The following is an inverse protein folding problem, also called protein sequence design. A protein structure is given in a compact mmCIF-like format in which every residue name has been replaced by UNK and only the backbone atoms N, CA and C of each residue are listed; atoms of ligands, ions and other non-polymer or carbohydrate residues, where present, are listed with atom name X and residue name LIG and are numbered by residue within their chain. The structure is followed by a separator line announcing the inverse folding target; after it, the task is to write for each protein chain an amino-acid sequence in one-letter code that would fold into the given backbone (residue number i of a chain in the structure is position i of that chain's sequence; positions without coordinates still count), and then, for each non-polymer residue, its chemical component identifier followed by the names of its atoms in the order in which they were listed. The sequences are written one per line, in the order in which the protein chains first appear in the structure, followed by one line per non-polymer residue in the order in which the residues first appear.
data_IF_882394200443
#
_entry.id   IF_882394200443
#
_cell.length_a   1.000
_cell.length_b   1.000
_cell.length_c   1.000
_cell.angle_alpha   90.00
_cell.angle_beta   90.00
_cell.angle_gamma   90.00
#
_symmetry.space_group_name_H-M   'P 1'
#
loop_
_entity.id
_entity.type
_entity.pdbx_description
1 polymer ?
#
# COMPACT_ATOMS: atom_id res chain seq x y z
N UNK A 1 21.21 -19.74 20.59
CA UNK A 1 22.43 -20.13 19.99
C UNK A 1 21.25 -21.27 18.89
N UNK A 2 21.22 -21.64 17.63
CA UNK A 2 20.19 -22.42 16.77
C UNK A 2 20.83 -23.70 16.25
N UNK A 3 22.26 -24.35 16.32
CA UNK A 3 23.02 -25.39 16.46
C UNK A 3 23.80 -25.16 15.55
N UNK A 4 23.97 -23.81 14.30
CA UNK A 4 24.66 -24.18 13.57
C UNK A 4 25.09 -22.27 13.69
N UNK A 5 24.55 -21.60 14.08
CA UNK A 5 24.50 -20.11 14.49
C UNK A 5 23.55 -19.27 15.21
N UNK A 6 23.44 -17.77 15.22
CA UNK A 6 22.86 -17.27 15.99
C UNK A 6 21.81 -16.24 15.61
N UNK A 7 20.59 -16.42 16.46
CA UNK A 7 19.27 -15.75 15.94
C UNK A 7 19.31 -14.65 16.94
N UNK A 8 19.62 -13.49 16.77
CA UNK A 8 18.80 -12.02 17.24
C UNK A 8 17.48 -12.01 17.25
N UNK A 9 16.59 -11.80 18.54
CA UNK A 9 15.03 -11.69 18.53
C UNK A 9 15.37 -10.03 19.34
N UNK A 10 14.18 -9.38 18.72
CA UNK A 10 13.73 -8.12 19.79
C UNK A 10 12.34 -8.32 19.81
N UNK A 11 12.12 -8.57 20.95
CA UNK A 11 10.86 -8.07 21.48
C UNK A 11 10.27 -7.24 22.05
N UNK A 12 8.82 -6.67 21.16
CA UNK A 12 8.10 -5.62 21.17
C UNK A 12 7.77 -5.47 21.89
N UNK A 13 7.19 -4.09 22.78
CA UNK A 13 6.31 -3.78 23.65
C UNK A 13 4.74 -3.61 23.53
N UNK A 14 4.56 -3.59 22.26
CA UNK A 14 3.13 -3.53 21.40
C UNK A 14 3.06 -4.15 20.26
N UNK A 15 1.80 -4.82 19.39
CA UNK A 15 1.81 -5.52 18.61
C UNK A 15 1.86 -4.81 17.00
N UNK A 16 3.01 -4.45 16.56
CA UNK A 16 3.37 -3.98 15.49
C UNK A 16 1.78 -4.22 14.39
N UNK A 17 1.38 -2.79 13.94
CA UNK A 17 0.54 -3.00 13.30
C UNK A 17 0.54 -3.21 11.33
N UNK A 18 -0.23 -3.58 11.09
CA UNK A 18 -0.13 -4.28 9.71
C UNK A 18 0.38 -3.11 8.61
N UNK A 19 -0.36 -1.59 8.72
CA UNK A 19 0.41 -0.35 7.81
C UNK A 19 1.56 -0.14 8.23
N UNK A 20 2.64 -0.58 9.26
CA UNK A 20 3.61 -0.44 9.31
C UNK A 20 4.76 -1.56 8.54
N UNK A 21 4.43 -1.98 7.96
CA UNK A 21 4.99 -3.91 7.11
C UNK A 21 6.10 -2.54 6.44
N UNK A 22 6.08 -1.31 5.61
CA UNK A 22 7.15 -0.79 4.79
C UNK A 22 8.08 -0.32 5.73
N UNK A 23 7.93 0.69 6.89
CA UNK A 23 8.86 0.68 8.16
C UNK A 23 9.46 -0.28 8.09
N UNK A 24 8.61 -1.43 9.07
CA UNK A 24 9.30 -2.74 9.30
C UNK A 24 10.28 -3.25 8.63
N UNK A 25 9.83 -3.72 7.20
CA UNK A 25 11.16 -3.73 6.07
C UNK A 25 12.21 -2.68 5.81
N UNK A 26 12.35 -1.53 5.85
CA UNK A 26 13.30 -0.52 6.16
C UNK A 26 14.04 -0.96 7.25
N UNK A 27 13.95 -0.89 8.15
CA UNK A 27 14.35 -1.70 9.81
C UNK A 27 14.99 -2.99 9.45
N UNK A 28 14.51 -4.08 8.61
CA UNK A 28 15.19 -5.47 8.65
C UNK A 28 16.49 -5.11 7.65
N UNK A 29 16.19 -4.30 6.48
CA UNK A 29 17.09 -4.04 5.64
C UNK A 29 18.30 -3.45 6.47
N UNK A 30 17.74 -2.52 7.35
CA UNK A 30 19.03 -1.97 7.78
C UNK A 30 20.00 -2.37 8.44
N UNK A 31 18.66 -3.38 9.47
CA UNK A 31 19.43 -4.17 10.24
C UNK A 31 20.88 -5.45 9.65
N UNK A 32 20.26 -6.21 8.88
CA UNK A 32 20.90 -6.99 8.37
C UNK A 32 21.98 -6.80 7.36
N UNK A 33 21.99 -4.56 6.82
CA UNK A 33 23.12 -4.40 6.62
C UNK A 33 24.27 -4.01 7.43
N UNK A 34 23.98 -3.49 8.67
CA UNK A 34 24.56 -3.26 9.76
C UNK A 34 25.25 -4.74 10.35
N UNK A 35 24.82 -5.77 10.22
CA UNK A 35 25.40 -6.89 10.84
C UNK A 35 25.88 -7.80 9.38
N UNK A 36 26.06 -7.45 8.46
CA UNK A 36 26.24 -8.06 7.69
C UNK A 36 28.08 -8.75 7.28
N UNK A 37 29.12 -7.72 8.22
CA UNK A 37 30.16 -7.84 8.58
C UNK A 37 30.27 -9.20 9.58
N UNK A 38 29.28 -9.36 10.34
CA UNK A 38 29.02 -10.66 11.45
C UNK A 38 28.64 -12.14 10.68
N UNK A 39 28.37 -11.97 9.00
CA UNK A 39 27.77 -13.00 8.86
C UNK A 39 26.19 -12.91 8.60
N UNK A 40 25.51 -11.97 8.71
CA UNK A 40 24.10 -11.91 8.35
C UNK A 40 23.32 -12.33 7.35
N UNK A 41 22.40 -13.17 7.28
CA UNK A 41 21.99 -14.06 6.42
C UNK A 41 21.04 -12.62 5.39
N UNK A 42 21.21 -12.54 4.55
CA UNK A 42 20.50 -11.63 3.16
C UNK A 42 19.11 -11.44 3.13
N UNK A 43 18.94 -12.82 3.47
CA UNK A 43 17.35 -13.20 2.97
C UNK A 43 16.48 -13.15 4.66
N UNK A 44 16.89 -12.70 5.41
CA UNK A 44 16.36 -12.73 6.75
C UNK A 44 15.52 -11.06 7.19
N UNK A 45 14.55 -11.38 6.33
CA UNK A 45 13.97 -9.60 5.75
C UNK A 45 12.42 -9.86 6.27
N UNK A 46 12.13 -11.04 6.63
CA UNK A 46 10.62 -11.41 6.41
C UNK A 46 9.80 -11.23 8.02
N UNK A 47 8.60 -10.64 7.48
CA UNK A 47 7.78 -10.82 8.62
C UNK A 47 7.51 -11.56 9.77
N UNK A 48 7.63 -12.94 9.12
CA UNK A 48 6.65 -13.71 9.37
C UNK A 48 7.63 -15.44 9.72
N UNK A 49 9.09 -14.79 9.82
CA UNK A 49 10.27 -16.01 9.89
C UNK A 49 9.90 -17.42 10.84
N UNK A 50 9.73 -18.71 10.78
CA UNK A 50 9.72 -20.05 11.21
C UNK A 50 10.89 -19.69 11.66
N UNK A 51 11.30 -19.84 12.98
CA UNK A 51 12.29 -20.07 14.00
C UNK A 51 12.29 -21.39 14.07
N UNK A 52 13.65 -21.94 14.95
CA UNK A 52 13.79 -23.16 15.66
C UNK A 52 13.63 -22.75 17.11
N UNK A 53 12.37 -23.68 17.85
CA UNK A 53 12.14 -23.77 19.16
C UNK A 53 13.23 -23.91 19.77
N UNK A 54 13.24 -22.83 21.19
CA UNK A 54 14.05 -23.09 22.19
C UNK A 54 14.20 -24.62 22.80
N UNK A 55 15.42 -25.47 23.28
CA UNK A 55 15.29 -26.57 23.69
C UNK A 55 14.98 -27.63 22.60
N UNK A 56 14.92 -27.22 21.61
CA UNK A 56 14.49 -28.35 20.63
C UNK A 56 16.05 -28.75 20.16
N UNK A 57 16.33 -30.21 19.12
CA UNK A 57 17.21 -30.29 18.77
C UNK A 57 17.00 -29.70 17.10
N UNK A 58 18.20 -29.90 16.59
CA UNK A 58 18.50 -29.03 15.56
C UNK A 58 18.73 -30.31 14.83
N UNK A 59 18.28 -31.09 13.98
CA UNK A 59 18.57 -32.33 13.48
C UNK A 59 19.93 -32.53 12.19
N UNK A 60 20.44 -31.16 11.25
CA UNK A 60 21.66 -30.55 11.01
C UNK A 60 22.34 -31.20 11.55
N UNK A 61 22.83 -30.83 12.90
CA UNK A 61 24.04 -30.96 13.68
C UNK A 61 23.82 -31.61 15.11
N UNK A 62 22.80 -32.30 14.98
CA UNK A 62 22.75 -32.67 16.60
C UNK A 62 22.67 -31.61 18.05
N UNK A 63 22.79 -30.74 17.64
CA UNK A 63 22.95 -29.81 18.75
C UNK A 63 21.63 -29.50 19.34
N UNK A 64 21.27 -28.76 20.78
CA UNK A 64 20.31 -28.30 21.29
C UNK A 64 20.27 -27.01 20.98
N UNK A 65 19.03 -25.99 20.38
CA UNK A 65 18.93 -25.28 20.34
C UNK A 65 18.60 -24.36 21.69
N UNK A 66 19.48 -23.46 22.14
CA UNK A 66 19.75 -22.63 23.62
C UNK A 66 19.97 -21.24 23.36
N UNK A 67 19.00 -20.64 24.63
CA UNK A 67 19.41 -18.89 24.79
C UNK A 67 20.89 -19.22 25.26
N UNK A 68 21.80 -17.93 24.54
CA UNK A 68 23.31 -17.71 24.73
C UNK A 68 22.85 -16.22 25.76
N UNK A 69 22.40 -15.58 25.53
CA UNK A 69 22.33 -14.19 26.04
C UNK A 69 21.05 -13.78 25.86
N UNK A 70 20.57 -12.89 26.59
CA UNK A 70 19.30 -12.36 26.88
C UNK A 70 19.82 -10.74 27.89
N UNK A 71 19.11 -10.10 27.04
CA UNK A 71 19.03 -8.99 27.76
C UNK A 71 17.98 -8.55 29.10
N UNK A 72 18.33 -8.15 30.35
CA UNK A 72 16.97 -8.21 31.06
C UNK A 72 17.17 -6.77 31.31
N UNK A 73 15.41 -6.62 31.85
CA UNK A 73 14.82 -4.89 32.09
C UNK A 73 14.23 -5.40 33.83
N UNK A 74 14.06 -4.93 34.97
CA UNK A 74 13.23 -5.41 35.86
C UNK A 74 13.12 -7.00 35.96
N UNK A 75 14.09 -8.12 36.17
CA UNK A 75 13.98 -9.63 36.00
C UNK A 75 13.00 -10.10 34.67
N UNK A 76 12.87 -8.82 33.73
CA UNK A 76 12.02 -9.66 32.05
C UNK A 76 12.62 -9.28 31.27
N UNK A 77 12.42 -10.02 30.13
CA UNK A 77 13.48 -9.89 29.04
C UNK A 77 12.94 -8.71 28.32
N UNK A 78 14.24 -7.42 27.89
CA UNK A 78 13.56 -6.86 27.92
C UNK A 78 12.64 -6.28 26.59
N UNK A 79 11.85 -5.70 26.52
CA UNK A 79 10.83 -5.10 25.15
C UNK A 79 11.55 -3.75 24.79
N UNK A 80 11.09 -3.43 23.53
CA UNK A 80 11.54 -2.28 22.95
C UNK A 80 10.04 -1.80 22.16
N UNK A 81 10.47 -0.51 22.27
CA UNK A 81 9.46 0.32 21.51
C UNK A 81 9.97 0.10 19.62
N UNK A 82 8.22 0.10 19.04
CA UNK A 82 8.52 -0.22 17.43
C UNK A 82 9.28 1.16 16.97
N UNK A 83 8.86 2.10 17.10
CA UNK A 83 8.92 3.75 16.72
C UNK A 83 10.64 3.81 17.57
N UNK A 84 10.79 3.88 18.49
CA UNK A 84 12.32 3.93 19.43
C UNK A 84 13.24 3.26 18.70
N UNK A 85 13.08 1.90 18.58
CA UNK A 85 13.93 1.11 17.73
C UNK A 85 14.30 1.65 16.27
N UNK A 86 13.49 1.67 15.52
CA UNK A 86 13.51 1.98 14.17
C UNK A 86 14.02 3.26 13.84
N UNK A 87 13.60 4.16 14.88
CA UNK A 87 14.09 5.73 14.39
C UNK A 87 15.72 6.02 15.00
N UNK A 88 16.02 5.15 16.23
CA UNK A 88 17.53 5.13 16.31
C UNK A 88 18.70 3.72 15.16
N UNK A 89 17.64 3.07 14.81
CA UNK A 89 18.28 2.16 13.74
C UNK A 89 18.31 2.66 12.17
N UNK A 90 16.89 3.19 12.08
CA UNK A 90 16.94 4.04 10.65
C UNK A 90 17.75 4.80 10.33
N UNK A 91 18.49 5.81 8.65
CA UNK A 91 19.13 6.70 9.03
C UNK A 91 18.14 8.23 9.31
N UNK A 92 17.09 8.08 9.24
CA UNK A 92 16.14 9.10 9.08
C UNK A 92 14.98 8.74 10.34
N UNK A 93 14.60 9.91 10.73
CA UNK A 93 13.17 9.44 12.20
C UNK A 93 12.36 10.01 11.00
N UNK A 94 10.87 9.36 11.78
CA UNK A 94 9.83 10.04 11.16
C UNK A 94 9.46 11.53 11.03
N UNK A 95 9.63 11.50 12.10
CA UNK A 95 9.54 13.44 11.68
C UNK A 95 10.63 14.28 10.83
N UNK A 96 12.25 13.59 11.13
CA UNK A 96 12.91 14.50 10.09
C UNK A 96 12.07 14.01 8.41
N UNK A 97 11.77 12.47 8.62
CA UNK A 97 11.16 11.88 6.91
C UNK A 97 10.08 13.27 6.85
N UNK A 98 9.40 14.08 7.62
CA UNK A 98 8.01 14.62 7.60
C UNK A 98 8.68 16.36 7.22
N UNK A 99 9.28 16.38 8.16
CA UNK A 99 9.82 17.87 7.90
C UNK A 99 10.56 17.73 6.29
N UNK A 100 11.45 16.89 6.20
CA UNK A 100 12.38 16.47 4.47
C UNK A 100 11.28 16.76 3.49
N UNK A 101 10.04 15.87 3.91
CA UNK A 101 9.00 16.26 3.06
C UNK A 101 8.20 17.60 2.74
N UNK A 102 8.10 18.33 3.70
CA UNK A 102 7.62 19.68 3.65
C UNK A 102 8.26 20.27 3.36
N UNK A 103 9.78 20.36 3.90
CA UNK A 103 10.26 21.44 3.03
C UNK A 103 10.60 21.22 1.65
N UNK A 104 10.93 19.77 1.22
CA UNK A 104 10.80 19.48 -0.84
C UNK A 104 9.58 20.37 -1.06
N UNK A 105 8.16 19.98 -0.27
CA UNK A 105 6.60 20.79 -0.79
C UNK A 105 6.79 21.90 -1.03
N UNK A 106 7.94 22.64 0.14
CA UNK A 106 7.98 24.08 -0.16
C UNK A 106 8.71 24.86 -0.96
N UNK A 107 10.01 24.13 -1.27
CA UNK A 107 10.61 24.25 -2.30
C UNK A 107 10.49 24.04 -3.78
N UNK A 108 9.27 23.33 -4.08
CA UNK A 108 8.48 22.96 -4.56
C UNK A 108 7.38 24.26 -5.58
N UNK A 109 6.98 24.84 -4.29
CA UNK A 109 5.99 26.04 -4.84
C UNK A 109 6.48 26.89 -4.89
N UNK A 110 8.21 27.09 -4.57
CA UNK A 110 8.91 28.41 -4.79
C UNK A 110 10.24 28.33 -6.46
N UNK A 111 9.97 27.10 -7.19
CA UNK A 111 10.59 26.83 -8.74
C UNK A 111 9.56 26.38 -9.45
N UNK A 112 8.51 27.04 -9.76
CA UNK A 112 8.32 27.30 -11.18
C UNK A 112 8.73 27.50 -11.91
N UNK A 113 9.93 26.60 -12.12
CA UNK A 113 10.74 26.31 -13.96
C UNK A 113 10.39 25.53 -14.62
N UNK A 114 9.64 25.95 -15.71
CA UNK A 114 9.36 24.48 -16.90
C UNK A 114 9.83 23.57 -17.01
N UNK A 115 10.55 22.31 -16.40
CA UNK A 115 11.59 21.84 -16.53
C UNK A 115 10.71 20.51 -16.06
N UNK A 116 10.68 19.29 -17.22
CA UNK A 116 9.86 18.08 -17.66
C UNK A 116 10.18 16.84 -16.45
N UNK A 117 11.23 17.30 -15.08
CA UNK A 117 10.76 16.02 -14.17
C UNK A 117 9.92 16.30 -13.08
N UNK A 118 9.02 15.38 -12.97
CA UNK A 118 7.88 15.09 -11.94
C UNK A 118 8.87 14.02 -10.39
N UNK A 119 9.78 14.97 -10.47
CA UNK A 119 10.25 14.76 -8.67
C UNK A 119 9.09 14.64 -7.88
N UNK A 120 9.05 14.20 -7.16
CA UNK A 120 8.13 13.68 -5.98
C UNK A 120 6.88 12.87 -6.05
N UNK A 121 6.52 12.58 -7.14
CA UNK A 121 5.68 11.21 -7.32
C UNK A 121 6.44 10.01 -6.40
N UNK A 122 5.26 9.61 -5.27
CA UNK A 122 6.06 8.20 -4.67
C UNK A 122 6.39 7.18 -5.85
N UNK A 123 7.32 6.73 -6.12
CA UNK A 123 7.97 5.58 -7.37
C UNK A 123 6.77 4.44 -6.70
N UNK A 124 6.31 3.91 -8.36
CA UNK A 124 5.59 2.95 -7.95
C UNK A 124 7.00 1.95 -7.60
N UNK A 125 6.00 1.59 -6.73
CA UNK A 125 6.78 0.30 -6.06
C UNK A 125 5.64 -1.35 -5.90
N UNK A 126 6.30 -2.19 -6.60
CA UNK A 126 5.33 -3.52 -6.64
C UNK A 126 5.17 -4.28 -5.60
N UNK A 127 5.95 -3.92 -4.46
CA UNK A 127 6.08 -4.38 -3.13
C UNK A 127 4.48 -3.58 -2.37
N UNK A 128 4.32 -2.06 -2.66
CA UNK A 128 3.55 -1.65 -2.31
C UNK A 128 2.31 -2.14 -2.76
N UNK A 129 2.29 -1.73 -3.91
CA UNK A 129 1.20 -2.12 -5.10
C UNK A 129 0.72 -3.77 -4.91
N UNK A 130 1.27 -4.61 -4.44
CA UNK A 130 0.89 -6.13 -4.06
C UNK A 130 0.37 -6.32 -2.60
N UNK A 131 0.64 -5.27 -1.60
CA UNK A 131 0.37 -5.55 -0.07
C UNK A 131 -1.35 -4.86 -0.12
N UNK A 132 -1.26 -3.22 -0.88
CA UNK A 132 -2.08 -2.47 -1.25
C UNK A 132 -3.51 -3.74 -2.11
N UNK A 133 -3.02 -4.53 -2.82
CA UNK A 133 -4.06 -5.33 -3.29
C UNK A 133 -4.51 -5.99 -2.61
N UNK A 134 -3.55 -7.06 -1.58
CA UNK A 134 -3.68 -7.73 -0.20
C UNK A 134 -5.11 -7.15 0.33
N UNK A 135 -4.95 -5.75 0.93
CA UNK A 135 -6.03 -5.13 1.51
C UNK A 135 -7.08 -4.91 1.10
N UNK A 136 -7.10 -4.94 0.06
CA UNK A 136 -8.42 -4.84 -1.21
C UNK A 136 -9.22 -6.11 -1.21
N UNK A 137 -8.68 -7.10 -1.16
CA UNK A 137 -8.94 -8.39 -1.50
C UNK A 137 -9.89 -8.62 -0.10
N UNK A 138 -9.08 -8.19 1.15
CA UNK A 138 -9.56 -8.84 2.45
C UNK A 138 -10.84 -7.71 2.10
N UNK A 139 -10.93 -6.24 2.18
CA UNK A 139 -11.83 -5.24 2.22
C UNK A 139 -12.99 -5.76 1.08
N UNK A 140 -12.38 -6.61 0.36
CA UNK A 140 -13.81 -7.13 -0.78
C UNK A 140 -14.31 -8.33 -0.26
N UNK A 141 -13.74 -9.28 0.56
CA UNK A 141 -14.28 -10.18 1.22
C UNK A 141 -15.05 -9.71 2.54
N UNK A 142 -14.90 -8.83 3.03
CA UNK A 142 -15.61 -7.91 4.19
C UNK A 142 -17.16 -7.25 3.81
N UNK A 143 -16.98 -6.60 2.71
CA UNK A 143 -18.15 -6.04 1.62
C UNK A 143 -19.20 -6.90 1.37
N UNK A 144 -18.51 -8.28 0.80
CA UNK A 144 -19.65 -9.72 0.41
C UNK A 144 -20.11 -9.94 1.62
N UNK A 145 -20.18 -10.11 2.94
CA UNK A 145 -20.51 -11.27 4.08
C UNK A 145 -20.49 -12.67 3.60
N UNK A 146 -20.55 -13.28 5.31
CA UNK A 146 -19.85 -14.94 4.99
C UNK A 146 -21.07 -15.38 4.21
N UNK A 147 -22.02 -15.17 3.64
CA UNK A 147 -22.92 -16.06 2.44
C UNK A 147 -22.90 -16.15 1.42
N UNK A 148 -22.59 -14.68 0.86
CA UNK A 148 -21.98 -14.78 -0.99
C UNK A 148 -20.66 -15.48 -1.00
N UNK A 149 -20.22 -16.64 -0.38
CA UNK A 149 -18.35 -17.12 -0.37
C UNK A 149 -18.47 -18.14 -0.48
N UNK A 150 -19.60 -19.36 -0.93
CA UNK A 150 -19.43 -20.51 -1.38
C UNK A 150 -18.59 -20.29 -2.82
N UNK A 151 -17.39 -21.45 -2.36
CA UNK A 151 -16.63 -21.53 -4.26
C UNK A 151 -15.41 -20.08 -4.15
N UNK A 152 -15.53 -19.10 -3.50
CA UNK A 152 -14.77 -18.25 -3.93
C UNK A 152 -13.43 -18.54 -2.75
N UNK A 153 -13.75 -19.22 -1.87
CA UNK A 153 -12.32 -19.37 -0.53
C UNK A 153 -11.06 -19.52 -0.75
N UNK A 154 -10.95 -20.17 -1.95
CA UNK A 154 -9.78 -21.21 -2.34
C UNK A 154 -9.00 -19.90 -3.21
N UNK A 155 -10.15 -18.98 -4.30
CA UNK A 155 -9.39 -18.12 -5.22
C UNK A 155 -8.74 -16.88 -3.93
N UNK A 156 -10.14 -15.80 -3.22
CA UNK A 156 -9.18 -15.02 -2.31
C UNK A 156 -8.11 -15.95 -1.53
N UNK A 157 -7.54 -17.26 -0.78
CA UNK A 157 -6.42 -17.22 -0.34
C UNK A 157 -5.28 -17.59 -1.06
N UNK A 158 -5.77 -18.26 -2.39
CA UNK A 158 -4.76 -18.18 -3.00
C UNK A 158 -3.69 -16.86 -3.74
N UNK A 159 -4.78 -15.97 -3.52
CA UNK A 159 -4.39 -14.38 -4.73
C UNK A 159 -4.03 -14.38 -3.68
N UNK A 160 -4.28 -13.51 -2.33
CA UNK A 160 -3.85 -13.12 -0.51
C UNK A 160 -2.74 -13.50 -0.52
N UNK A 161 -2.34 -14.78 -0.36
CA UNK A 161 -1.13 -15.30 -0.71
C UNK A 161 -0.21 -14.93 -1.44
N UNK A 162 -0.62 -15.10 -2.47
CA UNK A 162 0.63 -14.46 -3.68
C UNK A 162 0.86 -12.79 -3.19
N UNK A 163 -0.20 -12.23 -3.09
CA UNK A 163 -0.07 -10.53 -2.81
C UNK A 163 1.20 -10.50 -1.47
N UNK A 164 0.93 -11.39 -0.48
CA UNK A 164 1.92 -11.86 0.10
C UNK A 164 2.88 -11.69 0.12
N UNK A 165 3.45 -12.86 -0.84
CA UNK A 165 4.74 -13.50 -1.26
C UNK A 165 5.50 -11.74 -2.11
N UNK A 166 4.58 -11.40 -2.73
CA UNK A 166 5.14 -10.17 -3.82
C UNK A 166 5.46 -8.82 -2.68
N UNK A 167 4.70 -8.73 -1.34
CA UNK A 167 4.78 -7.65 -0.89
C UNK A 167 6.40 -8.06 -0.49
N UNK A 168 6.60 -9.37 0.35
CA UNK A 168 7.98 -9.30 1.05
C UNK A 168 7.86 -9.91 2.00
N UNK A 169 6.00 -9.54 2.88
CA UNK A 169 5.56 -10.10 4.11
C UNK A 169 6.21 -11.43 4.66
N UNK A 170 6.00 -12.30 3.87
CA UNK A 170 6.50 -13.77 3.48
C UNK A 170 7.32 -13.80 2.81
N UNK A 171 7.98 -15.35 3.17
CA UNK A 171 8.64 -16.11 2.39
C UNK A 171 8.39 -17.29 1.62
N UNK A 172 8.62 -18.14 0.93
CA UNK A 172 8.43 -19.84 0.51
C UNK A 172 8.26 -20.92 1.89
N UNK A 173 9.43 -19.95 2.71
CA UNK A 173 9.85 -21.30 4.51
C UNK A 173 8.02 -21.01 5.20
N UNK A 174 7.93 -19.64 5.37
CA UNK A 174 6.39 -19.30 6.06
C UNK A 174 5.70 -19.35 5.13
N UNK A 175 5.08 -19.42 3.81
CA UNK A 175 3.78 -19.78 3.14
C UNK A 175 3.00 -20.22 3.95
N UNK A 176 3.28 -21.45 4.19
CA UNK A 176 1.58 -22.93 4.77
C UNK A 176 1.36 -21.82 5.98
N UNK A 177 2.14 -21.65 6.60
CA UNK A 177 1.86 -21.22 8.46
C UNK A 177 0.75 -19.54 7.52
N UNK A 178 1.32 -18.81 6.70
CA UNK A 178 0.66 -17.32 6.30
C UNK A 178 -0.64 -17.90 5.59
N UNK A 179 -0.58 -19.52 4.85
CA UNK A 179 -2.03 -19.36 4.53
C UNK A 179 -3.39 -20.33 5.22
N UNK A 180 -2.68 -20.92 6.25
CA UNK A 180 -3.61 -21.06 7.23
C UNK A 180 -3.88 -20.58 8.21
N UNK A 181 -3.25 -18.87 8.64
CA UNK A 181 -3.64 -17.93 9.49
C UNK A 181 -4.60 -16.71 8.36
N UNK A 182 -4.21 -16.84 7.13
CA UNK A 182 -5.43 -16.21 6.13
C UNK A 182 -6.91 -16.84 6.19
N UNK A 183 -6.42 -18.32 5.33
CA UNK A 183 -7.84 -19.53 5.94
C UNK A 183 -8.37 -19.13 7.01
N UNK A 184 -8.11 -19.09 7.98
CA UNK A 184 -9.17 -18.87 9.46
C UNK A 184 -9.37 -17.21 9.46
N UNK A 185 -8.63 -16.26 8.75
CA UNK A 185 -9.36 -15.42 9.02
C UNK A 185 -10.90 -15.16 7.67
N UNK A 186 -10.60 -15.74 6.46
CA UNK A 186 -12.01 -16.18 5.38
C UNK A 186 -12.82 -16.50 5.83
N UNK A 187 -12.65 -18.08 6.79
CA UNK A 187 -13.67 -18.61 7.51
C UNK A 187 -12.75 -19.79 8.26
N UNK A 188 -13.40 -19.48 9.57
CA UNK A 188 -12.72 -20.03 10.70
C UNK A 188 -13.05 -21.49 10.54
N UNK A 189 -14.13 -22.05 9.97
CA UNK A 189 -14.16 -23.79 9.87
C UNK A 189 -13.88 -24.30 8.97
N UNK A 190 -12.98 -23.17 8.04
CA UNK A 190 -12.66 -24.11 7.00
C UNK A 190 -11.24 -24.44 6.97
N UNK A 191 -11.32 -26.06 7.02
CA UNK A 191 -9.98 -26.73 6.70
C UNK A 191 -9.81 -26.95 5.13
N UNK A 192 -8.96 -26.29 4.54
CA UNK A 192 -8.45 -26.39 3.41
C UNK A 192 -7.20 -27.12 3.08
N UNK A 193 -6.97 -27.68 1.45
CA UNK A 193 -6.06 -28.80 1.41
C UNK A 193 -4.66 -28.05 1.06
N UNK A 194 -3.52 -28.28 1.59
CA UNK A 194 -2.15 -27.30 1.55
C UNK A 194 -1.80 -27.74 0.28
N UNK A 195 -1.55 -29.14 -0.67
CA UNK A 195 -1.28 -29.12 -1.54
C UNK A 195 -1.99 -28.40 -2.87
N UNK A 196 -3.52 -27.77 -2.58
CA UNK A 196 -3.98 -26.97 -3.73
C UNK A 196 -3.13 -25.59 -4.04
N UNK A 197 -1.75 -25.33 -2.83
CA UNK A 197 -1.07 -24.91 -3.20
C UNK A 197 0.40 -24.36 -3.32
N UNK A 198 0.52 -26.00 -3.59
CA UNK A 198 1.81 -26.54 -4.43
C UNK A 198 2.08 -25.77 -5.28
N UNK A 199 1.27 -25.29 -6.24
CA UNK A 199 2.10 -24.42 -7.84
C UNK A 199 2.05 -23.34 -7.10
N UNK A 200 1.94 -22.41 -5.64
CA UNK A 200 2.21 -21.60 -5.95
C UNK A 200 3.10 -21.57 -4.78
N UNK A 201 4.03 -22.43 -4.07
CA UNK A 201 4.94 -22.21 -3.29
C UNK A 201 6.17 -23.02 -3.89
N UNK A 202 6.03 -23.91 -5.18
CA UNK A 202 7.28 -23.87 -6.32
C UNK A 202 7.47 -22.05 -7.00
N UNK A 203 6.62 -21.77 -7.20
CA UNK A 203 6.59 -20.25 -7.84
C UNK A 203 7.96 -19.24 -6.76
N UNK A 204 7.04 -19.73 -4.98
CA UNK A 204 7.55 -18.71 -4.42
C UNK A 204 8.98 -18.74 -4.32
N UNK A 205 9.47 -20.46 -4.43
CA UNK A 205 10.85 -20.57 -4.47
C UNK A 205 11.32 -20.16 -5.23
N UNK A 206 11.27 -20.36 -6.57
CA UNK A 206 11.94 -19.79 -7.57
C UNK A 206 11.76 -17.97 -7.13
N UNK A 207 10.97 -17.24 -7.02
CA UNK A 207 10.96 -16.33 -6.68
C UNK A 207 11.71 -16.04 -6.07
N UNK A 208 11.71 -16.08 -4.79
CA UNK A 208 12.83 -15.87 -3.79
C UNK A 208 14.47 -16.55 -4.03
N UNK A 209 14.68 -17.45 -5.25
CA UNK A 209 15.81 -17.41 -5.99
C UNK A 209 16.28 -16.38 -6.87
N UNK A 210 15.49 -15.50 -7.20
CA UNK A 210 15.68 -14.39 -8.05
C UNK A 210 15.15 -14.56 -9.38
N UNK A 211 15.00 -16.17 -9.83
CA UNK A 211 14.21 -16.62 -10.91
C UNK A 211 13.04 -15.67 -11.75
N UNK A 212 13.22 -15.16 -12.41
CA UNK A 212 12.26 -14.69 -13.60
C UNK A 212 11.62 -15.84 -14.80
N UNK A 213 10.63 -15.21 -15.35
CA UNK A 213 10.03 -15.60 -16.46
C UNK A 213 9.67 -15.36 -17.47
N UNK A 214 9.92 -15.41 -18.64
CA UNK A 214 9.78 -14.49 -19.81
C UNK A 214 8.45 -14.99 -20.25
N UNK A 215 7.64 -13.67 -20.48
CA UNK A 215 6.16 -13.85 -20.84
C UNK A 215 6.00 -12.60 -22.19
N UNK A 216 5.61 -12.84 -23.14
CA UNK A 216 5.39 -11.47 -24.19
C UNK A 216 6.74 -10.48 -24.73
N UNK A 217 8.26 -11.38 -24.67
CA UNK A 217 9.34 -10.37 -25.08
C UNK A 217 9.92 -9.22 -23.15
N UNK A 218 8.73 -9.80 -22.45
CA UNK A 218 9.33 -8.99 -21.10
C UNK A 218 9.38 -9.93 -20.10
N UNK A 219 10.67 -10.03 -18.66
CA UNK A 219 10.59 -10.59 -17.81
C UNK A 219 9.97 -10.55 -16.77
N UNK A 220 9.36 -11.07 -16.21
CA UNK A 220 8.24 -11.00 -14.32
C UNK A 220 8.53 -11.72 -13.50
N UNK A 221 8.42 -11.56 -12.49
CA UNK A 221 8.21 -12.50 -11.59
C UNK A 221 8.23 -13.49 -11.63
N UNK A 222 8.61 -14.76 -10.80
CA UNK A 222 8.19 -15.87 -10.77
C UNK A 222 6.82 -16.43 -10.30
N UNK A 223 6.25 -15.60 -9.64
CA UNK A 223 4.96 -15.22 -8.83
C UNK A 223 4.06 -14.38 -9.69
N UNK A 224 2.76 -14.80 -9.52
CA UNK A 224 1.55 -14.15 -10.59
C UNK A 224 1.77 -12.59 -10.21
N UNK A 225 1.96 -11.79 -11.50
CA UNK A 225 1.70 -10.40 -11.71
C UNK A 225 0.73 -10.06 -12.46
N UNK A 226 -0.91 -10.32 -11.98
CA UNK A 226 -2.40 -10.03 -12.62
C UNK A 226 -2.44 -8.64 -13.15
N UNK A 227 -2.77 -8.13 -14.33
CA UNK A 227 -3.55 -6.85 -14.52
C UNK A 227 -4.52 -6.53 -13.58
N UNK A 228 -5.19 -5.36 -13.47
CA UNK A 228 -6.75 -5.20 -12.69
C UNK A 228 -7.51 -5.85 -13.03
N UNK A 229 -7.92 -5.41 -15.04
CA UNK A 229 -8.75 -6.10 -15.08
C UNK A 229 -8.61 -7.36 -14.60
N UNK A 230 -7.92 -8.16 -15.30
CA UNK A 230 -7.60 -9.87 -14.40
C UNK A 230 -8.41 -10.06 -13.20
N UNK A 231 -8.08 -9.36 -12.47
CA UNK A 231 -8.47 -9.30 -10.70
C UNK A 231 -9.80 -8.82 -10.83
N UNK A 232 -10.58 -8.42 -11.53
CA UNK A 232 -12.11 -7.83 -11.62
C UNK A 232 -13.12 -8.49 -12.09
N UNK A 233 -12.30 -9.34 -13.52
CA UNK A 233 -13.05 -10.33 -13.74
C UNK A 233 -13.02 -11.79 -12.96
N UNK A 234 -12.06 -11.79 -12.40
CA UNK A 234 -11.22 -13.19 -11.75
C UNK A 234 -12.91 -13.51 -10.76
N UNK A 235 -12.87 -11.78 -9.37
CA UNK A 235 -13.34 -11.63 -8.40
C UNK A 235 -15.09 -11.39 -8.74
N UNK A 236 -15.71 -11.15 -10.44
CA UNK A 236 -16.76 -10.33 -10.14
C UNK A 236 -16.74 -9.02 -9.63
N UNK A 237 -15.84 -8.26 -10.04
CA UNK A 237 -16.16 -7.12 -8.82
C UNK A 237 -16.81 -6.12 -9.50
N UNK A 238 -18.01 -5.66 -8.71
CA UNK A 238 -18.90 -4.58 -9.02
C UNK A 238 -18.58 -3.30 -9.07
N UNK A 239 -19.05 -2.45 -9.85
CA UNK A 239 -18.89 -1.44 -9.92
C UNK A 239 -18.97 -0.44 -8.56
N UNK A 240 -19.65 -0.69 -7.70
CA UNK A 240 -20.17 -0.38 -6.40
C UNK A 240 -19.08 -0.81 -5.14
N UNK A 241 -18.71 -2.01 -5.76
CA UNK A 241 -17.36 -2.64 -4.88
C UNK A 241 -16.49 -1.94 -5.11
N UNK A 242 -15.98 -1.39 -6.33
CA UNK A 242 -14.49 -0.79 -6.73
C UNK A 242 -14.54 0.41 -6.11
N UNK A 243 -15.54 1.54 -6.20
CA UNK A 243 -15.54 2.75 -5.48
C UNK A 243 -15.38 2.49 -3.90
N UNK A 244 -15.23 1.24 -3.33
CA UNK A 244 -14.54 1.01 -1.95
C UNK A 244 -13.51 0.45 -1.65
N UNK A 245 -12.54 0.08 -3.08
CA UNK A 245 -11.52 -0.21 -3.05
C UNK A 245 -10.17 0.45 -3.53
N UNK A 246 -9.19 0.49 -3.19
CA UNK A 246 -8.61 1.42 -3.43
C UNK A 246 -7.45 1.31 -4.99
N UNK A 247 -6.89 0.03 -5.45
CA UNK A 247 -6.12 -0.04 -6.06
C UNK A 247 -7.28 -1.21 -7.35
N UNK A 248 -7.83 -2.19 -6.68
CA UNK A 248 -8.69 -3.05 -7.40
C UNK A 248 -9.74 -2.24 -8.26
N UNK A 249 -9.32 -0.64 -8.89
CA UNK A 249 -10.54 -0.72 -9.93
C UNK A 249 -10.13 -0.53 -11.19
N UNK A 250 -11.19 -0.53 -12.22
CA UNK A 250 -11.33 -0.41 -13.58
C UNK A 250 -11.20 0.96 -14.27
N UNK A 251 -10.98 0.97 -15.72
CA UNK A 251 -10.80 1.96 -16.16
C UNK A 251 -11.67 3.07 -15.99
N UNK A 252 -13.27 2.97 -15.45
CA UNK A 252 -14.68 3.93 -15.54
C UNK A 252 -13.76 4.86 -14.32
N UNK A 253 -13.67 3.52 -13.76
CA UNK A 253 -13.69 4.56 -11.67
C UNK A 253 -12.28 4.98 -11.74
N UNK A 254 -11.19 4.73 -12.06
CA UNK A 254 -10.34 5.11 -12.62
C UNK A 254 -10.27 6.99 -13.23
N UNK A 255 -10.65 6.93 -14.29
CA UNK A 255 -11.21 8.13 -14.84
C UNK A 255 -12.14 9.32 -14.41
N UNK A 256 -13.09 8.54 -13.38
CA UNK A 256 -14.09 9.46 -12.62
C UNK A 256 -13.07 9.75 -11.37
N UNK A 257 -12.64 9.13 -10.76
CA UNK A 257 -11.72 9.66 -9.24
C UNK A 257 -10.66 10.56 -10.17
N UNK A 258 -10.16 10.15 -10.99
CA UNK A 258 -9.26 11.61 -11.71
C UNK A 258 -9.88 12.82 -12.02
N UNK A 259 -11.32 12.54 -12.71
CA UNK A 259 -12.41 13.69 -13.03
C UNK A 259 -12.33 14.65 -11.72
N UNK A 260 -12.72 13.47 -10.46
CA UNK A 260 -13.22 14.80 -9.32
C UNK A 260 -12.04 15.10 -8.82
N UNK A 261 -10.86 14.29 -8.24
CA UNK A 261 -9.27 15.12 -8.36
C UNK A 261 -9.12 16.41 -9.19
N UNK A 262 -9.53 16.75 -10.70
CA UNK A 262 -9.12 17.67 -11.05
C UNK A 262 -10.18 18.70 -10.99
N UNK A 263 -11.15 18.61 -10.74
CA UNK A 263 -12.23 19.27 -10.70
C UNK A 263 -11.71 19.96 -8.59
N UNK A 264 -11.49 19.19 -7.79
CA UNK A 264 -11.26 19.85 -6.35
C UNK A 264 -10.06 20.47 -6.58
N UNK A 265 -8.73 20.02 -7.59
CA UNK A 265 -7.98 20.96 -7.73
C UNK A 265 -8.08 22.57 -8.40
N UNK A 266 -9.24 22.19 -9.38
CA UNK A 266 -9.68 23.86 -9.85
C UNK A 266 -9.99 24.68 -8.92
N UNK A 267 -10.99 23.90 -8.22
CA UNK A 267 -12.05 24.83 -7.14
C UNK A 267 -11.01 25.77 -5.89
N UNK A 268 -9.90 24.80 -5.80
CA UNK A 268 -8.75 25.15 -4.95
C UNK A 268 -8.12 26.33 -5.43
N UNK A 269 -8.32 26.40 -7.02
CA UNK A 269 -7.49 27.27 -7.35
C UNK A 269 -8.35 28.39 -7.56
N UNK A 270 -9.05 28.66 -7.10
CA UNK A 270 -10.40 29.94 -7.41
C UNK A 270 -11.02 29.80 -8.84
N UNK A 271 -10.67 27.97 -9.43
CA UNK A 271 -11.86 28.09 -10.55
C UNK A 271 -13.76 27.88 -10.24
N UNK A 272 -14.19 28.87 -10.74
CA UNK A 272 -15.38 28.82 -10.62
C UNK A 272 -16.43 27.55 -11.40
N UNK A 273 -17.28 27.14 -10.73
CA UNK A 273 -18.04 26.32 -11.67
C UNK A 273 -18.65 26.38 -12.91
N UNK A 274 -19.21 25.80 -13.81
CA UNK A 274 -19.58 26.50 -15.26
C UNK A 274 -20.81 27.11 -14.92
N UNK A 275 -21.52 26.96 -14.07
CA UNK A 275 -22.82 27.67 -13.30
C UNK A 275 -22.70 28.79 -12.70
N UNK A 276 -21.62 29.24 -12.02
CA UNK A 276 -21.33 30.62 -11.46
C UNK A 276 -20.76 31.02 -12.73
N UNK A 277 -19.88 30.80 -13.36
CA UNK A 277 -19.39 31.37 -14.49
C UNK A 277 -20.49 31.51 -15.61
N UNK A 278 -21.57 30.93 -15.66
CA UNK A 278 -22.47 31.57 -16.76
C UNK A 278 -23.39 32.46 -16.24
N UNK A 279 -23.19 32.15 -14.69
CA UNK A 279 -24.28 33.19 -13.76
C UNK A 279 -23.91 34.69 -13.86
N UNK A 280 -21.95 34.53 -14.18
CA UNK A 280 -21.61 35.63 -14.16
C UNK A 280 -21.50 36.50 -15.79
N UNK A 281 -22.25 35.36 -16.74
CA UNK A 281 -22.14 36.15 -18.43
C UNK A 281 -23.30 36.95 -18.21
N UNK A 282 -22.93 37.90 -18.60
CA UNK A 282 -23.54 39.01 -18.74
C UNK A 282 -24.63 39.38 -19.57
N UNK A 283 -25.13 38.21 -20.27
CA UNK A 283 -26.55 37.62 -21.12
C UNK A 283 -27.37 37.16 -20.32
N UNK A 284 -26.80 36.56 -19.20
CA UNK A 284 -27.56 35.79 -18.08
C UNK A 284 -27.91 37.17 -16.73
N UNK A 285 -27.19 37.63 -16.48
CA UNK A 285 -26.80 39.08 -15.76
C UNK A 285 -28.04 39.97 -15.75
N UNK A 286 -28.39 39.89 -17.87
CA UNK A 286 -29.02 41.28 -18.21
C UNK A 286 -29.16 42.47 -17.70
N UNK A 287 -27.99 43.45 -17.42
CA UNK A 287 -28.35 44.82 -16.97
C UNK A 287 -28.82 45.04 -17.20
N UNK A 288 -29.08 45.43 -18.60
CA UNK A 288 -29.80 46.64 -19.62
C UNK A 288 -31.09 46.23 -18.92
N UNK A 289 -31.66 45.38 -18.57
CA UNK A 289 -33.20 45.24 -18.15
C UNK A 289 -33.59 45.81 -16.74
N UNK A 290 -32.66 45.88 -15.84
CA UNK A 290 -32.39 46.55 -14.69
C UNK A 290 -32.29 47.98 -14.88
N UNK A 291 -31.97 48.32 -15.89
CA UNK A 291 -31.73 49.61 -16.58
C UNK A 291 -32.76 50.46 -17.56
N UNK A 292 -33.78 49.44 -17.27
CA UNK A 292 -35.12 49.46 -18.42
C UNK A 292 -34.77 50.05 -19.72
N UNK A 293 -33.13 49.32 -20.52
CA UNK A 293 -33.34 49.78 -22.04
C UNK A 293 -32.82 48.58 -22.38
N UNK A 294 -32.74 48.52 -24.12
CA UNK A 294 -32.59 47.93 -24.78
C UNK A 294 -31.17 47.33 -24.80
N UNK A 295 -30.66 45.88 -25.14
CA UNK A 295 -29.90 45.26 -25.54
C UNK A 295 -28.74 46.06 -25.95
N UNK A 296 -29.21 46.91 -27.08
CA UNK A 296 -27.99 47.15 -28.11
C UNK A 296 -27.77 48.79 -27.55
N UNK A 297 -28.63 49.50 -26.95
CA UNK A 297 -28.43 50.77 -26.68
C UNK A 297 -27.82 50.22 -25.49
N UNK A 298 -27.78 49.52 -24.29
CA UNK A 298 -26.63 49.30 -23.05
C UNK A 298 -25.34 49.20 -23.54
N UNK A 299 -25.14 48.60 -24.78
CA UNK A 299 -23.65 48.18 -25.27
C UNK A 299 -22.98 49.76 -26.21
N UNK A 300 -24.22 50.38 -26.54
CA UNK A 300 -23.70 52.00 -27.03
C UNK A 300 -23.21 52.92 -25.87
N UNK A 301 -24.10 52.62 -25.02
CA UNK A 301 -23.83 53.70 -23.37
C UNK A 301 -22.45 53.20 -23.12
N UNK A 302 -22.01 52.08 -23.63
CA UNK A 302 -20.48 51.99 -22.90
C UNK A 302 -20.47 50.42 -21.41
N UNK A 303 -21.54 50.17 -21.79
CA UNK A 303 -22.15 49.42 -20.40
C UNK A 303 -22.33 49.98 -19.18
N UNK A 304 -22.77 51.46 -18.74
CA UNK A 304 -22.82 51.44 -17.44
C UNK A 304 -23.46 50.46 -16.71
N UNK A 305 -22.79 50.47 -15.19
CA UNK A 305 -22.99 49.73 -14.03
C UNK A 305 -24.66 49.91 -13.66
N UNK A 306 -25.51 48.89 -13.29
CA UNK A 306 -26.97 48.86 -12.88
C UNK A 306 -26.46 49.84 -10.50
N UNK A 307 -27.14 51.15 -11.23
CA UNK A 307 -27.37 51.52 -9.67
C UNK A 307 -27.72 50.40 -8.33
N UNK A 308 -26.70 49.87 -7.15
CA UNK A 308 -27.26 48.75 -6.28
C UNK A 308 -27.98 49.74 -5.44
N UNK A 309 -29.33 49.28 -5.21
CA UNK A 309 -30.30 49.83 -4.53
C UNK A 309 -29.52 49.35 -2.65
N UNK A 310 -29.32 50.73 -2.21
CA UNK A 310 -29.64 50.99 -0.45
C UNK A 310 -30.49 50.68 -0.53
N UNK A 311 -31.18 49.99 0.27
CA UNK A 311 -31.93 50.22 1.16
C UNK A 311 -31.12 50.13 2.81
#
# INVERSE_FOLDING_TARGET
FSGRGYYLKWFYTNPIPRATLPRWNALQRELVLRLSKYGADAAAKDASRILRIVTSVNSKSGQIVRVVGATYEQDKIKSYGFDQLADETLPFTREEIHQLREERAKKKSLRVIKGNKQSGLKGFSGRRLAWDRLEDLRKLYILRGSESKEGERMLFLFWQINFLLLSGATNANGMYLEASELAKSIDPNWGYKSEELSTLYEKAKDYQAGRSITFNNKQYPSLYTPKNQNLIDIFNITSDEQKKLSTLIGKSESLERYRQREELRRRARGGVTRAEYLANFITMQKPWEKLGVSRSKWYEMGKPAVPVDTK
#
